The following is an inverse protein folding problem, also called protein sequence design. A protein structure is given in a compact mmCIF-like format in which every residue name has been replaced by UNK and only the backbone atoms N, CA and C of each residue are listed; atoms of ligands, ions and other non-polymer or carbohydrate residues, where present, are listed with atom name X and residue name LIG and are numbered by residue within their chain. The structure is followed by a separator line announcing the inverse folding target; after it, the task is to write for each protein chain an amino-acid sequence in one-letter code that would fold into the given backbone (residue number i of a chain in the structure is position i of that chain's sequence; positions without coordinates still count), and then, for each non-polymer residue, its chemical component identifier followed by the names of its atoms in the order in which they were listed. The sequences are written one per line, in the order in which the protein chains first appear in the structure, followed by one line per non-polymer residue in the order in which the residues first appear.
data_IF_222869551742
#
_entry.id   IF_222869551742
#
_cell.length_a   1.000
_cell.length_b   1.000
_cell.length_c   1.000
_cell.angle_alpha   90.00
_cell.angle_beta   90.00
_cell.angle_gamma   90.00
#
_symmetry.space_group_name_H-M   'P 1'
#
loop_
_entity.id
_entity.type
_entity.pdbx_description
1 polymer ?
#
# COMPACT_ATOMS: atom_id res chain seq x y z
N UNK A 1 -36.15 57.18 3.20
CA UNK A 1 -35.10 57.05 2.43
C UNK A 1 -34.25 55.59 2.69
N UNK A 2 -34.77 54.52 2.42
CA UNK A 2 -33.80 53.31 2.89
C UNK A 2 -33.48 52.23 2.34
N UNK A 3 -32.18 52.62 1.42
CA UNK A 3 -31.42 51.70 0.34
C UNK A 3 -31.67 50.02 0.82
N UNK A 4 -32.41 49.60 -0.09
CA UNK A 4 -32.53 47.77 0.48
C UNK A 4 -30.95 47.58 -0.40
N UNK A 5 -30.10 46.72 0.39
CA UNK A 5 -28.69 46.27 -0.52
C UNK A 5 -29.25 44.98 -0.56
N UNK A 6 -28.76 44.96 -1.62
CA UNK A 6 -29.08 43.19 -2.63
C UNK A 6 -27.97 42.65 -2.17
N UNK A 7 -28.76 41.25 -0.98
CA UNK A 7 -27.21 40.39 -0.81
C UNK A 7 -26.87 39.98 -2.01
N UNK A 8 -25.52 40.11 -2.25
CA UNK A 8 -24.82 39.28 -2.91
C UNK A 8 -23.92 37.88 -2.71
N UNK A 9 -24.60 37.11 -1.69
CA UNK A 9 -23.99 35.64 -1.56
C UNK A 9 -24.64 34.51 -1.08
N UNK A 10 -25.07 33.89 -2.51
CA UNK A 10 -25.50 32.69 -2.79
C UNK A 10 -25.30 31.89 -3.91
N UNK A 11 -24.27 31.68 -3.81
CA UNK A 11 -23.58 30.39 -5.09
C UNK A 11 -23.87 29.44 -4.17
N UNK A 12 -24.95 28.55 -4.59
CA UNK A 12 -25.02 27.46 -4.24
C UNK A 12 -24.08 26.76 -4.75
N UNK A 13 -23.24 25.92 -3.89
CA UNK A 13 -22.49 24.81 -4.21
C UNK A 13 -23.47 23.97 -5.09
N UNK A 14 -23.48 23.17 -6.16
CA UNK A 14 -24.16 22.19 -6.44
C UNK A 14 -23.57 20.53 -6.09
N UNK A 15 -23.72 20.20 -4.64
CA UNK A 15 -23.52 19.39 -3.52
C UNK A 15 -24.10 18.00 -4.55
N UNK A 16 -22.81 17.46 -5.61
CA UNK A 16 -23.17 16.26 -5.71
C UNK A 16 -23.37 14.83 -5.26
N UNK A 17 -24.65 15.15 -4.89
CA UNK A 17 -24.83 13.30 -3.91
C UNK A 17 -25.02 12.50 -4.65
N UNK A 18 -24.01 11.29 -4.61
CA UNK A 18 -24.14 10.52 -5.01
C UNK A 18 -25.26 9.39 -4.70
N UNK A 19 -25.91 9.19 -5.41
CA UNK A 19 -27.03 8.43 -5.73
C UNK A 19 -26.81 7.16 -4.82
N UNK A 20 -27.73 6.65 -3.78
CA UNK A 20 -27.39 5.38 -3.13
C UNK A 20 -27.32 3.97 -4.35
N UNK A 21 -26.10 3.19 -3.59
CA UNK A 21 -25.76 1.93 -4.35
C UNK A 21 -26.70 1.21 -4.85
N UNK A 22 -27.85 1.14 -4.62
CA UNK A 22 -29.29 0.38 -4.89
C UNK A 22 -29.94 0.84 -6.31
N UNK A 23 -29.64 2.21 -6.40
CA UNK A 23 -29.90 2.78 -8.02
C UNK A 23 -28.42 2.23 -8.76
N UNK A 24 -27.43 1.72 -8.61
CA UNK A 24 -26.73 2.03 -9.43
C UNK A 24 -27.12 0.71 -10.42
N UNK A 25 -26.80 1.17 -11.86
CA UNK A 25 -27.25 0.55 -12.65
C UNK A 25 -25.45 -0.21 -13.25
N UNK A 26 -25.49 -1.33 -12.97
CA UNK A 26 -23.83 -2.66 -12.90
C UNK A 26 -23.88 -2.88 -14.81
N UNK A 27 -23.38 -1.90 -15.52
CA UNK A 27 -22.25 -2.59 -16.46
C UNK A 27 -21.75 -3.27 -16.68
N UNK A 28 -21.49 -4.50 -17.42
CA UNK A 28 -20.51 -5.51 -17.23
C UNK A 28 -19.58 -5.12 -18.30
N UNK A 29 -18.88 -4.82 -18.16
CA UNK A 29 -17.37 -3.86 -19.06
C UNK A 29 -16.26 -5.13 -19.04
N UNK A 30 -15.54 -5.49 -20.15
CA UNK A 30 -14.32 -5.69 -20.30
C UNK A 30 -13.01 -5.05 -19.07
N UNK A 31 -13.06 -6.13 -18.84
CA UNK A 31 -11.52 -5.52 -17.45
C UNK A 31 -9.94 -5.19 -18.67
N UNK A 32 -10.00 -3.79 -17.89
CA UNK A 32 -9.00 -3.03 -19.16
C UNK A 32 -7.55 -3.39 -18.02
N UNK A 33 -7.66 -3.38 -17.22
CA UNK A 33 -6.22 -4.18 -16.05
C UNK A 33 -6.67 -4.98 -15.06
N UNK A 34 -6.10 -6.16 -14.51
CA UNK A 34 -6.11 -7.31 -13.90
C UNK A 34 -6.64 -6.85 -12.46
N UNK A 35 -7.30 -7.96 -12.30
CA UNK A 35 -7.84 -7.43 -10.27
C UNK A 35 -6.97 -7.71 -9.42
N UNK A 36 -5.33 -8.23 -9.85
CA UNK A 36 -4.20 -8.62 -8.97
C UNK A 36 -3.48 -7.00 -9.25
N UNK A 37 -3.54 -6.37 -10.13
CA UNK A 37 -3.04 -4.97 -10.58
C UNK A 37 -3.98 -4.32 -9.93
N UNK A 38 -5.28 -4.55 -9.79
CA UNK A 38 -6.49 -3.35 -9.50
C UNK A 38 -5.81 -3.52 -7.83
N UNK A 39 -6.06 -4.44 -7.45
CA UNK A 39 -6.31 -4.71 -5.85
C UNK A 39 -4.74 -4.05 -5.52
N UNK A 40 -3.55 -4.65 -5.99
CA UNK A 40 -2.28 -3.58 -5.83
C UNK A 40 -2.46 -2.24 -5.39
N UNK A 41 -3.50 -1.52 -6.89
CA UNK A 41 -3.08 0.02 -6.47
C UNK A 41 -4.13 0.30 -5.69
N UNK A 42 -5.26 -0.24 -5.01
CA UNK A 42 -6.07 0.00 -4.35
C UNK A 42 -5.79 -0.06 -2.81
N UNK A 43 -4.26 -0.91 -2.69
CA UNK A 43 -3.67 -1.24 -1.27
C UNK A 43 -2.72 0.14 -1.56
N UNK A 44 -2.15 0.68 -2.32
CA UNK A 44 -0.65 1.62 -2.69
C UNK A 44 -1.93 2.58 -2.31
N UNK A 45 -2.99 3.24 -3.01
CA UNK A 45 -3.54 4.21 -2.54
C UNK A 45 -4.26 4.33 -0.77
N UNK A 46 -4.90 3.31 -0.75
CA UNK A 46 -4.98 3.70 1.07
C UNK A 46 -3.62 3.81 2.01
N UNK A 47 -2.29 3.27 1.36
CA UNK A 47 -0.82 3.83 1.95
C UNK A 47 -0.66 5.02 2.16
N UNK A 48 -1.08 5.42 0.94
CA UNK A 48 -0.57 7.09 0.34
C UNK A 48 -1.45 7.77 1.03
N UNK A 49 -2.69 7.56 1.11
CA UNK A 49 -3.49 8.14 2.29
C UNK A 49 -2.80 8.18 3.72
N UNK A 50 -3.16 7.06 4.56
CA UNK A 50 -2.45 7.33 5.72
C UNK A 50 -0.69 7.43 5.95
N UNK A 51 0.22 7.66 4.58
CA UNK A 51 1.32 8.21 4.82
C UNK A 51 1.75 9.53 3.99
N UNK A 52 0.51 10.10 3.52
CA UNK A 52 0.73 11.47 3.17
C UNK A 52 2.10 12.40 3.77
N UNK A 53 3.01 13.01 3.52
CA UNK A 53 3.41 13.96 4.04
C UNK A 53 2.47 15.06 3.31
N UNK A 54 2.12 15.68 5.05
CA UNK A 54 0.96 16.91 5.21
C UNK A 54 1.61 17.99 5.46
N UNK A 55 1.65 19.36 5.60
CA UNK A 55 2.31 20.06 6.01
C UNK A 55 2.75 20.45 7.75
N UNK A 56 3.58 19.47 8.06
CA UNK A 56 3.58 19.47 9.28
C UNK A 56 4.73 20.88 9.75
N UNK A 57 4.43 20.54 11.55
CA UNK A 57 5.76 21.61 11.89
C UNK A 57 6.50 21.07 12.94
N UNK A 58 6.16 19.45 13.06
CA UNK A 58 6.69 18.77 13.97
C UNK A 58 6.84 17.58 12.94
N UNK A 59 8.57 16.71 13.49
CA UNK A 59 8.47 15.33 13.22
C UNK A 59 8.19 14.72 14.32
N UNK A 60 7.26 13.09 13.90
CA UNK A 60 6.84 12.71 14.57
C UNK A 60 7.29 10.84 14.01
N UNK A 61 7.93 10.28 14.32
CA UNK A 61 8.51 9.03 13.69
C UNK A 61 6.94 8.05 13.91
N UNK A 62 6.25 7.93 14.68
CA UNK A 62 5.23 6.48 14.46
C UNK A 62 4.18 7.66 14.20
N UNK A 63 3.87 8.74 13.54
CA UNK A 63 2.57 9.50 12.73
C UNK A 63 2.15 7.93 11.56
N UNK A 64 0.73 7.71 11.91
CA UNK A 64 -0.31 6.99 11.10
C UNK A 64 -0.04 5.17 11.40
N UNK A 65 1.32 5.30 12.48
CA UNK A 65 0.96 3.79 13.20
C UNK A 65 0.53 3.61 14.23
N UNK A 66 0.73 4.47 15.15
CA UNK A 66 0.51 4.09 16.60
C UNK A 66 -1.20 4.39 16.82
N UNK A 67 -1.59 3.53 17.29
CA UNK A 67 -3.11 3.65 18.11
C UNK A 67 -3.26 3.17 19.36
N UNK A 68 -4.07 4.11 20.38
CA UNK A 68 -4.76 3.90 21.36
C UNK A 68 -5.19 2.16 21.78
N UNK A 69 -5.47 2.08 23.13
CA UNK A 69 -6.11 0.96 23.51
C UNK A 69 -7.75 1.06 22.92
N UNK A 70 -8.26 1.81 23.29
CA UNK A 70 -9.53 2.14 22.11
C UNK A 70 -9.81 1.65 21.20
N UNK A 71 -8.84 1.97 20.37
CA UNK A 71 -8.93 1.05 18.59
C UNK A 71 -8.77 2.80 18.07
N UNK A 72 -8.95 3.76 18.65
CA UNK A 72 -8.42 4.90 17.81
C UNK A 72 -6.84 5.04 17.68
N UNK A 73 -6.84 6.27 16.49
CA UNK A 73 -5.56 6.50 15.86
C UNK A 73 -4.64 7.48 17.29
N UNK A 74 -3.08 7.60 17.56
CA UNK A 74 -3.12 8.99 18.53
C UNK A 74 -2.05 9.66 17.12
N UNK A 75 -2.55 11.04 17.68
CA UNK A 75 -1.32 12.29 16.53
C UNK A 75 -0.79 12.67 17.70
N UNK A 76 0.21 13.04 16.62
CA UNK A 76 1.29 14.02 17.66
C UNK A 76 0.80 15.37 18.41
N UNK A 77 0.83 15.82 19.00
CA UNK A 77 0.33 16.73 20.19
C UNK A 77 1.71 17.78 20.77
N UNK A 78 1.30 18.74 20.98
CA UNK A 78 2.12 19.50 21.62
C UNK A 78 3.61 20.36 20.67
N UNK A 79 3.61 21.57 21.21
CA UNK A 79 4.71 22.46 21.05
C UNK A 79 5.91 21.96 20.70
N UNK A 80 6.91 22.72 20.50
CA UNK A 80 8.59 22.62 20.38
C UNK A 80 9.66 22.43 22.01
N UNK A 81 9.10 21.06 22.56
CA UNK A 81 9.68 20.88 23.81
C UNK A 81 8.77 19.90 24.28
N UNK A 82 7.83 19.53 24.60
CA UNK A 82 7.33 18.54 25.07
C UNK A 82 6.17 17.78 24.18
N UNK A 83 6.67 17.27 23.33
CA UNK A 83 5.45 16.20 22.26
C UNK A 83 4.84 15.10 22.99
N UNK A 84 3.90 14.87 22.77
CA UNK A 84 3.07 13.59 23.30
C UNK A 84 2.34 13.06 21.91
N UNK A 85 2.12 11.60 21.80
CA UNK A 85 0.94 11.05 20.80
C UNK A 85 0.25 11.21 22.22
N UNK A 86 -1.22 12.02 21.65
CA UNK A 86 -2.69 11.67 22.27
C UNK A 86 -3.36 11.16 21.40
N UNK A 87 -4.65 10.41 22.08
CA UNK A 87 -5.55 9.98 21.32
C UNK A 87 -6.79 10.67 20.64
N UNK A 88 -6.89 10.59 19.59
CA UNK A 88 -7.86 10.99 18.45
C UNK A 88 -9.24 11.02 19.27
N UNK A 89 -9.81 10.34 19.93
CA UNK A 89 -10.77 10.29 20.23
C UNK A 89 -11.25 11.29 21.25
N UNK A 90 -9.78 11.95 21.79
CA UNK A 90 -9.89 12.73 23.22
C UNK A 90 -10.43 14.42 22.34
N UNK A 91 -10.22 14.54 20.80
CA UNK A 91 -10.01 15.59 20.43
C UNK A 91 -11.45 15.71 18.85
N UNK A 92 -12.02 14.74 19.06
CA UNK A 92 -13.59 14.51 18.55
C UNK A 92 -14.69 15.22 19.19
N UNK A 93 -14.72 16.56 19.31
CA UNK A 93 -15.51 17.24 19.64
C UNK A 93 -17.05 17.55 18.74
N UNK A 94 -17.72 17.03 18.82
CA UNK A 94 -19.07 17.17 18.73
C UNK A 94 -20.38 16.86 19.43
N UNK A 95 -19.79 15.64 19.67
CA UNK A 95 -20.71 14.92 21.01
C UNK A 95 -19.79 14.65 22.10
N UNK A 96 -19.61 14.77 23.19
CA UNK A 96 -19.00 14.58 24.44
C UNK A 96 -18.92 13.12 24.98
N UNK A 97 -19.49 12.03 24.28
CA UNK A 97 -20.08 11.01 24.93
C UNK A 97 -18.12 9.92 24.64
N UNK A 98 -17.40 10.41 24.16
CA UNK A 98 -16.19 9.36 23.67
C UNK A 98 -14.26 10.30 24.20
N UNK A 99 -14.65 10.24 25.19
CA UNK A 99 -13.50 10.99 26.22
C UNK A 99 -12.33 9.63 26.19
N UNK A 100 -11.46 9.19 25.36
CA UNK A 100 -10.37 8.17 26.23
C UNK A 100 -9.80 8.78 27.05
N UNK A 101 -10.05 7.68 28.51
CA UNK A 101 -9.18 7.62 29.70
C UNK A 101 -7.44 8.07 29.62
N UNK A 102 -6.98 7.25 28.56
CA UNK A 102 -6.02 6.85 28.21
C UNK A 102 -4.85 8.27 28.36
N UNK A 103 -3.86 8.58 28.70
CA UNK A 103 -2.70 9.77 28.87
C UNK A 103 -1.93 9.63 27.77
N UNK A 104 -1.74 10.69 27.50
CA UNK A 104 -0.63 11.39 26.44
C UNK A 104 0.88 10.40 26.37
N UNK A 105 1.78 10.13 25.67
CA UNK A 105 2.61 9.16 25.56
C UNK A 105 3.85 9.90 25.05
N UNK A 106 5.14 10.17 25.75
CA UNK A 106 5.93 11.36 25.74
C UNK A 106 6.83 10.90 24.29
N UNK A 107 6.99 11.47 23.18
CA UNK A 107 7.40 11.29 21.90
C UNK A 107 8.49 10.59 21.85
N UNK A 108 9.51 11.43 22.63
CA UNK A 108 10.98 10.88 22.84
C UNK A 108 11.32 9.76 23.07
N UNK A 109 10.87 9.39 24.53
CA UNK A 109 10.71 8.13 25.02
C UNK A 109 9.96 6.93 24.41
N UNK A 110 9.13 7.25 23.47
CA UNK A 110 8.54 6.15 22.94
C UNK A 110 9.37 6.11 20.88
N UNK A 111 9.40 6.75 20.44
CA UNK A 111 10.39 6.69 19.70
C UNK A 111 11.70 6.29 19.32
N UNK A 112 12.27 6.65 21.01
CA UNK A 112 13.40 6.13 20.74
C UNK A 112 14.05 4.52 21.41
N UNK A 113 13.23 4.16 21.70
CA UNK A 113 12.24 2.67 22.71
C UNK A 113 12.00 1.84 21.07
N UNK A 114 10.96 2.55 20.47
CA UNK A 114 10.65 1.27 19.39
C UNK A 114 11.79 1.36 18.64
N UNK A 115 12.62 2.60 18.21
CA UNK A 115 14.03 2.50 17.23
C UNK A 115 14.58 1.70 17.89
N UNK A 116 15.22 1.45 19.10
CA UNK A 116 16.24 0.53 19.62
C UNK A 116 15.96 -0.35 19.05
N UNK A 117 14.51 -0.82 19.77
CA UNK A 117 13.98 -2.45 19.90
C UNK A 117 14.03 -3.13 17.99
N UNK A 118 13.93 -1.84 17.01
CA UNK A 118 14.16 -2.29 15.58
C UNK A 118 15.14 -2.61 15.32
N UNK A 119 15.93 -1.95 15.21
CA UNK A 119 17.72 -1.33 15.36
C UNK A 119 18.04 -3.26 16.23
N UNK A 120 18.14 -3.27 17.18
CA UNK A 120 18.16 -4.62 17.86
C UNK A 120 18.10 -5.93 16.68
N UNK A 121 16.54 -5.71 16.53
CA UNK A 121 15.80 -7.12 15.74
C UNK A 121 16.54 -6.93 14.48
N UNK A 122 16.87 -5.94 13.39
CA UNK A 122 17.70 -5.89 12.19
C UNK A 122 19.03 -6.13 12.66
N UNK A 123 20.35 -5.95 13.63
CA UNK A 123 20.95 -6.01 13.98
C UNK A 123 21.69 -7.62 14.34
N UNK A 124 20.31 -8.64 14.42
CA UNK A 124 20.68 -9.64 15.00
C UNK A 124 20.68 -10.73 13.50
N UNK A 125 21.35 -11.48 13.28
CA UNK A 125 21.27 -12.14 12.11
C UNK A 125 20.49 -13.40 12.54
N UNK A 126 20.48 -14.07 13.85
CA UNK A 126 19.57 -14.77 13.92
C UNK A 126 18.29 -15.05 13.59
N UNK A 127 18.06 -13.26 14.50
CA UNK A 127 16.14 -13.09 14.14
C UNK A 127 15.93 -12.96 12.91
N UNK A 128 16.86 -12.69 11.92
CA UNK A 128 16.97 -12.29 10.65
C UNK A 128 16.59 -13.56 9.56
N UNK A 129 17.78 -14.67 10.32
CA UNK A 129 17.41 -15.77 9.35
C UNK A 129 16.16 -16.71 9.76
N UNK A 130 15.57 -16.26 11.05
CA UNK A 130 14.63 -17.34 11.54
C UNK A 130 13.65 -17.12 11.18
N UNK A 131 13.17 -15.53 11.02
CA UNK A 131 12.30 -15.15 9.81
C UNK A 131 11.82 -15.47 8.41
N UNK A 132 13.56 -15.05 7.53
CA UNK A 132 13.54 -15.33 6.11
C UNK A 132 13.19 -16.77 5.75
N UNK A 133 13.86 -18.17 6.83
CA UNK A 133 13.14 -19.12 7.31
C UNK A 133 11.81 -20.00 7.18
N UNK A 134 11.42 -19.13 8.13
CA UNK A 134 9.86 -18.94 8.67
C UNK A 134 8.84 -18.77 7.30
N UNK A 135 9.56 -17.64 6.56
CA UNK A 135 9.00 -16.98 5.30
C UNK A 135 8.56 -18.13 3.97
N UNK A 136 10.35 -18.47 3.81
CA UNK A 136 10.50 -19.56 3.02
C UNK A 136 9.42 -21.01 3.12
N UNK A 137 9.26 -21.34 4.12
CA UNK A 137 8.32 -22.28 4.78
C UNK A 137 6.94 -22.12 4.83
N UNK A 138 6.24 -21.00 4.90
CA UNK A 138 5.37 -19.98 4.09
C UNK A 138 4.92 -19.74 3.11
N UNK A 139 5.88 -19.80 2.28
CA UNK A 139 5.81 -19.48 0.51
C UNK A 139 5.71 -21.31 -0.11
N UNK A 140 5.90 -22.12 0.44
CA UNK A 140 6.34 -23.67 0.07
C UNK A 140 4.65 -23.69 0.07
N UNK A 141 4.00 -23.54 1.59
CA UNK A 141 2.81 -23.89 1.79
C UNK A 141 1.93 -23.48 1.36
N UNK A 142 1.62 -22.05 0.60
CA UNK A 142 1.09 -21.39 0.14
C UNK A 142 1.07 -21.37 -1.35
N UNK A 143 1.97 -22.32 -2.01
CA UNK A 143 2.18 -22.02 -3.07
C UNK A 143 1.98 -23.57 -3.76
N UNK A 144 0.55 -24.31 -4.03
CA UNK A 144 -0.02 -25.83 -4.88
C UNK A 144 1.50 -25.31 -5.72
N UNK A 145 2.69 -26.74 -5.41
CA UNK A 145 3.56 -26.84 -6.70
C UNK A 145 3.12 -27.47 -8.05
N UNK A 146 2.01 -27.55 -7.81
CA UNK A 146 1.21 -28.02 -8.84
C UNK A 146 0.65 -26.68 -9.98
N UNK A 147 0.90 -25.58 -9.38
CA UNK A 147 0.60 -24.34 -10.23
C UNK A 147 1.38 -23.90 -11.42
N UNK A 148 2.62 -23.69 -11.67
CA UNK A 148 3.06 -23.89 -13.10
C UNK A 148 3.25 -25.06 -13.69
N UNK A 149 2.96 -25.90 -13.46
CA UNK A 149 2.59 -27.20 -13.83
C UNK A 149 1.36 -27.40 -14.72
N UNK A 150 0.47 -26.98 -13.98
CA UNK A 150 -0.87 -26.86 -14.66
C UNK A 150 -0.97 -25.42 -15.32
N UNK A 151 -0.80 -24.16 -15.32
CA UNK A 151 -0.43 -23.47 -15.84
C UNK A 151 0.33 -23.63 -17.65
N UNK A 152 1.23 -24.53 -17.39
CA UNK A 152 2.06 -25.10 -18.46
C UNK A 152 1.27 -26.19 -19.49
N UNK A 153 0.48 -27.05 -18.75
CA UNK A 153 -0.38 -27.77 -19.65
C UNK A 153 -1.69 -26.68 -19.76
N UNK A 154 -2.56 -25.56 -19.33
CA UNK A 154 -3.09 -24.99 -19.85
C UNK A 154 -2.42 -24.10 -21.29
N UNK A 155 -1.50 -23.99 -20.95
CA UNK A 155 -0.68 -23.23 -22.39
C UNK A 155 -0.92 -24.48 -23.71
N UNK A 156 -0.10 -25.44 -23.74
CA UNK A 156 -0.56 -26.71 -24.25
C UNK A 156 -1.56 -26.75 -24.70
N UNK A 157 -2.52 -27.54 -23.80
CA UNK A 157 -4.17 -26.93 -23.99
C UNK A 157 -4.90 -25.47 -25.10
N UNK A 158 -3.91 -24.81 -25.10
CA UNK A 158 -4.48 -23.67 -25.99
C UNK A 158 -3.90 -24.03 -27.32
N UNK A 159 -2.59 -24.00 -27.34
CA UNK A 159 -1.69 -24.31 -28.31
C UNK A 159 -2.23 -25.09 -29.55
N UNK A 160 -2.74 -26.58 -28.88
CA UNK A 160 -3.48 -27.61 -29.46
C UNK A 160 -4.99 -27.37 -29.92
N UNK A 161 -5.45 -26.29 -29.57
CA UNK A 161 -7.15 -25.77 -29.92
C UNK A 161 -6.63 -24.82 -30.96
N UNK A 162 -5.46 -23.94 -30.64
CA UNK A 162 -5.00 -23.27 -32.09
C UNK A 162 -4.91 -24.35 -33.39
N UNK A 163 -4.30 -25.34 -33.14
CA UNK A 163 -3.61 -26.30 -33.69
C UNK A 163 -5.03 -27.06 -34.87
N UNK A 164 -5.78 -27.56 -34.07
CA UNK A 164 -7.59 -27.87 -34.36
C UNK A 164 -7.72 -27.02 -35.58
N UNK A 165 -7.79 -25.26 -34.65
CA UNK A 165 -8.27 -24.46 -35.92
C UNK A 165 -7.95 -25.01 -37.32
N UNK A 166 -6.32 -24.63 -37.56
CA UNK A 166 -5.95 -24.58 -38.78
C UNK A 166 -6.22 -25.52 -39.30
N UNK A 167 -6.16 -27.11 -38.35
CA UNK A 167 -6.91 -28.41 -39.33
C UNK A 167 -8.07 -28.34 -39.45
N UNK A 168 -8.97 -27.84 -39.12
CA UNK A 168 -10.31 -27.75 -39.64
C UNK A 168 -10.35 -26.53 -40.86
N UNK A 169 -9.43 -25.33 -40.92
CA UNK A 169 -9.97 -24.71 -42.17
C UNK A 169 -8.88 -25.53 -43.44
N UNK A 170 -8.03 -25.70 -42.85
CA UNK A 170 -7.19 -26.86 -44.39
C UNK A 170 -8.24 -28.16 -44.76
N UNK A 171 -8.82 -28.42 -44.03
CA UNK A 171 -10.24 -29.25 -44.21
C UNK A 171 -11.45 -28.71 -44.58
N UNK A 172 -11.23 -27.28 -44.96
CA UNK A 172 -12.70 -26.31 -45.66
C UNK A 172 -13.59 -26.55 -44.67
N UNK A 173 -13.68 -26.80 -43.59
CA UNK A 173 -14.93 -27.26 -42.36
C UNK A 173 -15.30 -25.73 -41.50
N UNK A 174 -14.19 -24.86 -41.85
CA UNK A 174 -14.60 -23.44 -41.40
C UNK A 174 -14.52 -22.37 -42.07
N UNK A 175 -15.30 -20.91 -42.53
CA UNK A 175 -14.82 -19.90 -43.24
C UNK A 175 -13.47 -19.19 -42.66
N UNK A 176 -12.84 -18.50 -43.24
CA UNK A 176 -11.46 -17.47 -43.36
C UNK A 176 -12.18 -16.75 -42.32
N UNK A 177 -13.41 -16.07 -41.88
CA UNK A 177 -13.97 -15.31 -40.99
C UNK A 177 -14.02 -15.69 -39.15
N UNK A 178 -14.54 -17.14 -39.13
CA UNK A 178 -14.63 -17.75 -38.07
C UNK A 178 -12.93 -18.37 -37.64
N UNK A 179 -12.47 -18.51 -38.35
CA UNK A 179 -10.85 -18.81 -37.96
C UNK A 179 -10.45 -17.43 -37.54
N UNK A 180 -10.60 -16.40 -37.89
CA UNK A 180 -9.99 -15.04 -37.20
C UNK A 180 -10.40 -14.92 -36.22
N UNK A 181 -11.58 -15.37 -36.05
CA UNK A 181 -12.71 -14.78 -34.86
C UNK A 181 -11.81 -15.73 -33.58
N UNK A 182 -11.83 -16.92 -33.99
CA UNK A 182 -11.19 -17.97 -32.91
C UNK A 182 -9.64 -17.93 -32.59
N UNK A 183 -8.89 -17.62 -33.51
CA UNK A 183 -7.67 -16.80 -33.24
C UNK A 183 -6.89 -16.05 -32.60
N UNK A 184 -8.19 -14.93 -32.67
CA UNK A 184 -7.92 -13.96 -31.96
C UNK A 184 -8.47 -14.24 -30.21
N UNK A 185 -9.45 -14.75 -30.00
CA UNK A 185 -9.85 -15.34 -28.74
C UNK A 185 -8.98 -15.90 -27.92
N UNK A 186 -8.17 -17.66 -28.75
CA UNK A 186 -7.43 -17.95 -28.25
C UNK A 186 -6.34 -17.68 -28.18
N UNK A 187 -5.10 -16.31 -28.70
CA UNK A 187 -4.21 -15.73 -28.85
C UNK A 187 -3.96 -14.80 -27.55
N UNK A 188 -5.74 -14.31 -27.57
CA UNK A 188 -5.72 -13.09 -26.40
C UNK A 188 -5.29 -14.43 -25.09
N UNK A 189 -6.20 -15.47 -24.56
CA UNK A 189 -6.21 -16.51 -24.15
C UNK A 189 -4.67 -16.90 -23.75
N UNK A 190 -3.86 -17.17 -24.66
CA UNK A 190 -2.24 -17.88 -24.97
C UNK A 190 -1.30 -16.62 -24.33
N UNK A 191 -1.64 -15.10 -24.27
CA UNK A 191 -1.27 -13.94 -23.86
C UNK A 191 -1.48 -14.00 -22.56
N UNK A 192 -2.76 -14.21 -21.82
CA UNK A 192 -2.98 -14.00 -20.68
C UNK A 192 -1.89 -15.35 -20.03
N UNK A 193 -1.50 -16.00 -19.95
CA UNK A 193 -1.55 -17.77 -19.43
C UNK A 193 -0.02 -17.42 -19.07
N UNK A 194 0.77 -16.69 -20.53
CA UNK A 194 2.17 -16.50 -20.84
C UNK A 194 2.28 -15.76 -19.98
N UNK A 195 1.97 -14.14 -19.75
CA UNK A 195 1.80 -13.49 -18.45
C UNK A 195 2.12 -13.83 -17.19
N UNK A 196 0.79 -14.98 -16.90
CA UNK A 196 0.63 -15.28 -15.76
C UNK A 196 2.06 -16.25 -15.19
N UNK A 197 2.48 -17.16 -16.55
CA UNK A 197 3.42 -18.17 -16.16
C UNK A 197 4.85 -16.98 -16.28
N UNK A 198 4.86 -15.82 -16.75
CA UNK A 198 6.15 -15.17 -16.28
C UNK A 198 6.60 -14.31 -15.13
N UNK A 199 4.59 -13.60 -14.62
CA UNK A 199 5.23 -13.58 -12.99
C UNK A 199 5.19 -14.86 -12.05
N UNK A 200 5.00 -15.61 -12.10
CA UNK A 200 5.30 -17.56 -11.73
C UNK A 200 6.34 -18.04 -11.23
N UNK A 201 7.37 -17.44 -12.68
CA UNK A 201 8.71 -17.68 -12.75
C UNK A 201 9.42 -16.01 -12.14
N UNK A 202 9.06 -15.42 -12.31
CA UNK A 202 10.18 -14.00 -11.64
C UNK A 202 10.13 -14.23 -10.15
N UNK A 203 8.95 -15.22 -9.63
CA UNK A 203 8.57 -15.12 -8.07
C UNK A 203 9.57 -16.35 -7.84
N UNK A 204 10.15 -17.15 -8.53
CA UNK A 204 11.49 -18.20 -8.29
C UNK A 204 12.50 -17.90 -8.03
N UNK A 205 13.15 -16.87 -9.00
CA UNK A 205 14.08 -16.75 -8.87
C UNK A 205 14.83 -15.77 -7.42
N UNK A 206 13.85 -15.37 -6.56
CA UNK A 206 13.99 -14.48 -5.37
C UNK A 206 14.36 -15.79 -4.28
N UNK A 207 13.54 -16.80 -3.91
CA UNK A 207 13.34 -18.19 -2.89
C UNK A 207 14.69 -18.82 -3.44
N UNK A 208 15.88 -18.80 -4.20
CA UNK A 208 17.13 -19.60 -4.10
C UNK A 208 17.84 -18.94 -4.00
N UNK A 209 18.15 -17.34 -3.76
CA UNK A 209 19.27 -16.55 -3.81
C UNK A 209 19.60 -15.70 -2.73
N UNK A 210 18.81 -15.96 -1.80
CA UNK A 210 18.86 -14.97 -0.72
C UNK A 210 20.14 -15.39 0.02
N UNK A 211 21.11 -14.87 -0.01
CA UNK A 211 22.42 -14.55 0.89
C UNK A 211 21.99 -14.49 1.97
N UNK A 212 22.20 -14.88 3.19
CA UNK A 212 21.36 -14.25 4.77
C UNK A 212 22.55 -13.40 4.76
N UNK A 213 23.89 -13.92 5.31
CA UNK A 213 25.09 -12.98 5.66
C UNK A 213 25.08 -12.28 4.98
N UNK A 214 24.96 -12.07 3.96
CA UNK A 214 24.91 -10.86 3.04
C UNK A 214 24.38 -9.26 3.54
N UNK A 215 23.01 -9.96 3.59
CA UNK A 215 21.44 -8.95 4.10
C UNK A 215 22.20 -8.34 5.00
N UNK A 216 22.46 -9.05 5.93
CA UNK A 216 23.06 -8.82 7.62
C UNK A 216 23.66 -8.13 8.07
N UNK A 217 24.78 -8.35 6.88
CA UNK A 217 26.00 -7.70 6.78
C UNK A 217 25.99 -6.05 6.31
N UNK A 218 24.85 -5.55 5.29
CA UNK A 218 24.33 -4.28 4.20
C UNK A 218 23.55 -3.73 5.11
N UNK A 219 22.64 -4.43 6.17
CA UNK A 219 21.76 -4.22 6.93
C UNK A 219 21.88 -3.12 7.91
N UNK A 220 23.53 -3.66 9.00
CA UNK A 220 24.09 -3.40 10.18
C UNK A 220 24.87 -2.13 9.31
N UNK A 221 25.73 -2.13 8.70
CA UNK A 221 26.19 -0.94 8.26
C UNK A 221 25.43 0.18 7.79
N UNK A 222 24.24 -0.41 7.14
CA UNK A 222 23.56 1.51 6.95
C UNK A 222 22.56 1.28 8.57
N UNK A 223 22.32 0.97 8.98
CA UNK A 223 21.80 1.49 10.73
C UNK A 223 22.55 2.43 11.77
N UNK A 224 23.62 2.41 11.16
CA UNK A 224 24.76 3.18 11.84
C UNK A 224 24.19 4.99 12.39
N UNK A 225 24.08 5.32 10.47
CA UNK A 225 24.51 6.87 9.93
C UNK A 225 22.88 6.80 8.80
N UNK A 226 21.59 6.52 9.98
CA UNK A 226 20.20 7.11 9.32
C UNK A 226 19.62 8.90 9.94
N UNK A 227 19.46 9.13 8.43
CA UNK A 227 18.80 10.03 8.86
C UNK A 227 17.07 10.00 9.24
N UNK A 228 16.69 11.22 9.90
CA UNK A 228 15.07 10.91 10.52
C UNK A 228 13.96 10.36 9.38
N UNK A 229 14.24 10.96 8.01
CA UNK A 229 13.12 10.12 7.02
C UNK A 229 13.33 8.94 6.45
N UNK A 230 14.85 8.58 6.68
CA UNK A 230 15.27 7.11 6.26
C UNK A 230 14.72 5.61 7.64
N UNK A 231 14.47 6.52 8.94
CA UNK A 231 14.28 6.14 9.94
C UNK A 231 12.62 5.41 9.70
N UNK A 232 11.93 7.11 9.54
CA UNK A 232 10.78 6.43 9.34
C UNK A 232 10.51 5.64 8.36
N UNK A 233 10.65 5.88 7.15
CA UNK A 233 11.13 4.61 5.94
C UNK A 233 10.83 2.81 6.19
N UNK A 234 12.37 3.05 7.04
CA UNK A 234 11.83 1.83 7.82
C UNK A 234 11.07 1.12 8.52
N UNK A 235 10.48 2.13 9.53
CA UNK A 235 9.75 1.86 10.37
C UNK A 235 7.84 1.63 9.88
N UNK A 236 7.64 2.84 8.47
CA UNK A 236 6.64 2.22 7.90
C UNK A 236 6.55 1.08 7.14
N UNK A 237 7.79 0.29 6.77
CA UNK A 237 7.79 -0.74 5.82
C UNK A 237 7.93 -2.35 6.84
N UNK A 238 8.58 -1.80 7.81
CA UNK A 238 8.73 -3.09 8.72
C UNK A 238 7.36 -3.61 9.98
N UNK A 239 6.71 -2.23 10.32
CA UNK A 239 5.80 -2.12 11.36
C UNK A 239 4.85 -1.58 10.69
N UNK A 240 3.66 -2.52 11.16
CA UNK A 240 2.19 -2.74 10.36
C UNK A 240 0.66 -1.43 11.72
N UNK A 241 1.21 -1.83 12.77
CA UNK A 241 0.87 -1.51 14.07
C UNK A 241 1.44 -1.50 15.27
N UNK A 242 0.97 -0.27 15.99
CA UNK A 242 1.64 -0.18 17.31
C UNK A 242 0.27 0.01 18.22
N UNK A 243 0.11 -0.75 19.25
CA UNK A 243 -1.31 -0.77 20.44
C UNK A 243 -0.10 -0.06 21.41
N UNK A 244 -0.35 1.20 22.05
CA UNK A 244 0.33 1.49 23.14
C UNK A 244 -0.78 1.91 24.09
N UNK A 245 0.28 2.12 25.53
CA UNK A 245 -0.61 2.73 26.21
C UNK A 245 0.10 3.55 27.08
N UNK A 246 0.33 4.07 28.30
CA UNK A 246 1.57 4.80 28.91
C UNK A 246 2.16 4.14 29.67
N UNK A 247 1.84 2.17 30.28
CA UNK A 247 2.67 1.21 30.90
C UNK A 247 3.17 0.41 30.11
N UNK A 248 2.91 0.29 28.63
CA UNK A 248 2.98 -0.86 27.65
C UNK A 248 3.16 -0.28 26.19
N UNK A 249 3.83 -1.11 25.43
CA UNK A 249 3.44 -0.68 24.09
C UNK A 249 3.84 -2.34 23.33
N UNK A 250 2.99 -2.63 22.57
CA UNK A 250 2.86 -3.95 21.34
C UNK A 250 3.21 -3.33 19.86
N UNK A 251 4.07 -4.29 19.32
CA UNK A 251 4.29 -4.04 18.15
C UNK A 251 3.80 -4.70 17.97
N UNK A 252 3.54 -4.63 16.40
CA UNK A 252 2.86 -5.41 15.06
C UNK A 252 3.72 -5.21 13.85
N UNK A 253 4.01 -6.10 13.25
CA UNK A 253 5.17 -5.87 12.41
C UNK A 253 5.65 -6.92 11.39
N UNK A 254 6.21 -6.59 9.88
CA UNK A 254 6.40 -7.92 9.50
C UNK A 254 7.82 -7.32 9.05
N UNK A 255 9.03 -8.27 8.87
CA UNK A 255 10.20 -7.77 8.11
C UNK A 255 10.14 -8.06 6.83
N UNK A 256 10.30 -7.40 6.01
CA UNK A 256 10.36 -7.23 3.93
C UNK A 256 11.64 -8.22 3.93
N UNK A 257 11.50 -9.49 3.94
CA UNK A 257 12.79 -9.90 2.87
C UNK A 257 12.78 -9.32 1.28
N UNK A 258 13.64 -8.99 1.16
CA UNK A 258 14.54 -8.36 0.46
C UNK A 258 13.40 -9.04 -1.15
N UNK A 259 13.60 -10.43 -0.85
CA UNK A 259 12.40 -11.16 -1.92
C UNK A 259 11.12 -10.46 -1.89
N UNK A 260 10.87 -9.28 -1.53
CA UNK A 260 9.29 -8.59 -1.57
C UNK A 260 9.81 -7.23 -1.93
N UNK A 261 11.07 -6.49 -2.02
CA UNK A 261 11.07 -5.86 -2.36
C UNK A 261 11.20 -5.37 -3.37
N UNK A 262 11.24 -6.05 -4.66
CA UNK A 262 10.79 -5.95 -6.18
C UNK A 262 9.55 -5.34 -5.97
N UNK A 263 8.74 -5.34 -5.12
CA UNK A 263 7.41 -4.43 -4.78
C UNK A 263 7.61 -3.30 -4.04
N UNK A 264 9.08 -2.69 -4.13
CA UNK A 264 8.80 -1.36 -3.75
C UNK A 264 7.52 -0.90 -3.79
N UNK A 265 7.38 0.22 -3.36
CA UNK A 265 5.97 1.56 -3.22
C UNK A 265 6.85 1.91 -4.76
N UNK A 266 5.65 2.21 -5.56
CA UNK A 266 5.89 2.45 -6.94
C UNK A 266 6.77 3.61 -6.93
N UNK A 267 7.87 3.70 -7.01
CA UNK A 267 8.86 5.08 -6.79
C UNK A 267 8.45 6.29 -7.53
N UNK A 268 6.92 6.48 -7.32
CA UNK A 268 5.89 7.54 -7.46
C UNK A 268 6.28 8.75 -6.47
N UNK A 269 7.70 9.43 -6.42
CA UNK A 269 7.33 10.38 -5.53
C UNK A 269 6.14 11.72 -6.25
N UNK A 270 5.24 11.57 -5.30
CA UNK A 270 4.57 12.95 -6.07
C UNK A 270 5.01 14.26 -6.30
N UNK A 271 5.44 14.09 -7.60
CA UNK A 271 5.68 15.43 -8.15
C UNK A 271 4.71 16.60 -7.70
N UNK A 272 5.82 17.22 -6.86
CA UNK A 272 4.16 18.79 -6.45
C UNK A 272 3.08 18.53 -7.25
N UNK A 273 2.37 18.34 -7.43
CA UNK A 273 1.00 18.85 -8.26
C UNK A 273 0.90 20.23 -8.13
N UNK A 274 1.66 20.93 -9.03
CA UNK A 274 1.49 22.51 -8.92
C UNK A 274 0.95 23.26 -7.45
N UNK A 275 1.40 22.96 -6.77
CA UNK A 275 1.05 23.92 -5.51
C UNK A 275 1.31 25.22 -5.95
N UNK A 276 0.78 25.72 -6.91
CA UNK A 276 0.07 27.04 -6.72
C UNK A 276 -0.10 27.43 -5.07
N UNK A 277 0.90 28.12 -4.22
CA UNK A 277 0.55 28.98 -2.97
C UNK A 277 -0.48 29.42 -3.16
N UNK A 278 -1.82 29.79 -2.62
CA UNK A 278 -2.94 30.32 -3.24
C UNK A 278 -2.46 31.53 -2.50
N UNK A 279 -2.01 32.47 -3.28
CA UNK A 279 -1.76 34.04 -2.94
C UNK A 279 -3.25 34.57 -2.23
N UNK A 280 -3.17 34.51 -0.77
CA UNK A 280 -4.57 34.64 0.28
C UNK A 280 -3.96 36.37 -0.22
N UNK A 281 -4.94 37.07 -0.88
CA UNK A 281 -5.42 38.58 -0.47
C UNK A 281 -4.06 39.24 -0.32
N UNK A 282 -3.42 39.77 -1.63
CA UNK A 282 -3.33 41.10 -1.59
C UNK A 282 -4.22 42.09 -1.73
N UNK A 283 -4.18 42.48 -0.19
CA UNK A 283 -4.82 43.74 0.22
C UNK A 283 -4.39 44.88 -0.11
N UNK A 284 -4.65 44.76 -1.69
CA UNK A 284 -4.29 46.41 -2.10
C UNK A 284 -5.00 47.43 -1.68
N UNK A 285 -4.31 47.81 -0.28
CA UNK A 285 -4.64 49.13 -0.07
C UNK A 285 -4.29 50.40 -0.77
N UNK A 286 -4.55 51.12 -1.45
CA UNK A 286 -4.70 51.73 -1.95
C UNK A 286 -4.17 52.26 -3.74
#
# INVERSE_FOLDING_TARGET
MKIIRRDRSATRKLDECKRDRTEWIIHKVEPIISDQLFKKVQNQLKLNVKFRPTNRKHDYLLTGLIKCSCGANRNGDGPTGKKYYRCTSRHKTFDRINQCPVGGINVTVADSLIWKTIASLLSDPAQIRTHAERWLKAQQINKPLNDTQTIRKSLTDVENEQKRYIEAYGKGIISEEMLDHHMRATNKRKSIIEDELAIASKNRGITGKIDVEKLVSRTTTKLSDLNFEQKKHIIERVITKIIASPKEMIICGQIPVPAFATVGKVNYEPINRHRRFAKCRQINTF
#
